data_IF_780851887646
#
_entry.id   IF_780851887646
#
_cell.length_a   1.000
_cell.length_b   1.000
_cell.length_c   1.000
_cell.angle_alpha   90.00
_cell.angle_beta   90.00
_cell.angle_gamma   90.00
#
_symmetry.space_group_name_H-M   'P 1'
#
loop_
_entity.id
_entity.type
_entity.pdbx_description
1 polymer ?
#
# COMPACT_ATOMS: atom_id res chain seq x y z
N UNK A 1 11.97 -11.35 -54.72
CA UNK A 1 13.31 -10.93 -53.82
C UNK A 1 13.01 -9.32 -52.93
N UNK A 2 11.55 -8.90 -53.77
CA UNK A 2 11.14 -8.01 -52.80
C UNK A 2 10.46 -7.59 -51.42
N UNK A 3 9.68 -8.63 -51.34
CA UNK A 3 8.81 -9.07 -49.83
C UNK A 3 9.24 -9.67 -48.64
N UNK A 4 10.95 -10.34 -48.80
CA UNK A 4 11.34 -10.43 -47.84
C UNK A 4 11.84 -9.33 -47.09
N UNK A 5 12.63 -8.54 -47.67
CA UNK A 5 12.30 -7.19 -46.77
C UNK A 5 11.74 -6.37 -46.11
N UNK A 6 10.82 -6.25 -46.05
CA UNK A 6 9.88 -5.65 -45.29
C UNK A 6 9.43 -5.97 -44.32
N UNK A 7 9.41 -7.47 -44.02
CA UNK A 7 8.86 -7.78 -42.98
C UNK A 7 10.12 -8.44 -41.59
N UNK A 8 11.65 -7.99 -41.97
CA UNK A 8 12.69 -8.09 -40.94
C UNK A 8 12.48 -6.46 -41.10
N UNK A 9 11.84 -5.66 -41.19
CA UNK A 9 12.02 -3.53 -41.08
C UNK A 9 11.03 -3.79 -39.88
N UNK A 10 9.65 -4.36 -39.93
CA UNK A 10 8.65 -4.51 -39.12
C UNK A 10 8.72 -4.94 -37.65
N UNK A 11 9.58 -5.72 -37.99
CA UNK A 11 10.45 -6.69 -36.46
C UNK A 11 11.69 -5.65 -35.72
N UNK A 12 12.04 -4.53 -36.44
CA UNK A 12 13.57 -3.68 -35.91
C UNK A 12 12.33 -2.75 -34.92
N UNK A 13 11.06 -2.49 -35.44
CA UNK A 13 10.60 -1.09 -34.78
C UNK A 13 9.81 -1.68 -33.67
N UNK A 14 9.23 -3.00 -33.68
CA UNK A 14 8.45 -3.43 -32.49
C UNK A 14 9.58 -3.64 -31.00
N UNK A 15 10.65 -4.24 -31.76
CA UNK A 15 11.89 -4.06 -30.18
C UNK A 15 12.47 -3.05 -30.22
N UNK A 16 12.31 -1.59 -30.86
CA UNK A 16 12.50 -0.29 -30.23
C UNK A 16 11.75 0.06 -28.96
N UNK A 17 10.37 -0.06 -29.42
CA UNK A 17 9.25 0.77 -28.41
C UNK A 17 9.78 -0.35 -26.82
N UNK A 18 9.75 -1.42 -26.98
CA UNK A 18 9.84 -1.93 -25.78
C UNK A 18 11.41 -1.70 -24.60
N UNK A 19 12.23 -1.62 -25.73
CA UNK A 19 13.69 -1.19 -24.78
C UNK A 19 13.72 -0.13 -24.42
N UNK A 20 12.99 1.23 -25.04
CA UNK A 20 12.79 2.31 -24.53
C UNK A 20 11.95 2.53 -23.24
N UNK A 21 10.76 1.94 -23.70
CA UNK A 21 10.12 1.62 -22.12
C UNK A 21 10.88 0.48 -21.21
N UNK A 22 11.53 0.01 -20.93
CA UNK A 22 12.12 -0.69 -20.16
C UNK A 22 12.96 0.42 -19.56
N UNK A 23 14.02 1.01 -19.96
CA UNK A 23 14.82 1.77 -19.91
C UNK A 23 14.32 2.79 -19.24
N UNK A 24 13.13 3.66 -18.98
CA UNK A 24 12.22 4.59 -18.66
C UNK A 24 11.43 3.48 -17.30
N UNK A 25 10.87 2.71 -17.54
CA UNK A 25 10.92 1.81 -16.12
C UNK A 25 11.71 1.92 -15.14
N UNK A 26 12.97 1.62 -15.53
CA UNK A 26 14.23 1.02 -14.95
C UNK A 26 14.29 2.55 -14.13
N UNK A 27 14.27 3.91 -14.57
CA UNK A 27 14.95 4.80 -14.46
C UNK A 27 14.06 5.75 -13.46
N UNK A 28 12.38 5.26 -13.60
CA UNK A 28 11.86 5.74 -12.58
C UNK A 28 11.50 4.62 -11.65
N UNK A 29 11.79 3.47 -11.82
CA UNK A 29 11.72 3.05 -10.64
C UNK A 29 13.48 3.36 -9.66
N UNK A 30 14.13 3.05 -10.34
CA UNK A 30 15.77 3.85 -9.46
C UNK A 30 15.13 5.05 -8.50
N UNK A 31 14.69 6.29 -9.10
CA UNK A 31 14.32 7.11 -8.64
C UNK A 31 13.62 7.30 -7.63
N UNK A 32 12.17 6.17 -7.46
CA UNK A 32 11.47 6.29 -6.46
C UNK A 32 12.06 5.29 -4.81
N UNK A 33 13.07 4.29 -5.67
CA UNK A 33 13.73 3.23 -4.63
C UNK A 33 15.00 4.06 -3.49
N UNK A 34 15.18 5.35 -4.63
CA UNK A 34 16.28 6.24 -3.51
C UNK A 34 15.60 7.35 -2.86
N UNK A 35 14.05 7.74 -3.06
CA UNK A 35 13.05 8.38 -2.27
C UNK A 35 12.68 7.35 -1.37
N UNK A 36 12.84 6.20 -1.18
CA UNK A 36 12.25 4.89 -0.32
C UNK A 36 11.07 4.46 -0.30
N UNK A 37 10.33 4.77 -1.69
CA UNK A 37 8.60 4.94 -2.00
C UNK A 37 8.83 3.90 -2.66
N UNK A 38 8.91 2.34 -2.17
CA UNK A 38 9.38 0.59 -2.04
C UNK A 38 8.11 0.59 -2.96
N UNK A 39 6.96 0.56 -2.72
CA UNK A 39 5.52 -0.01 -3.68
C UNK A 39 5.99 0.75 -4.54
N UNK A 40 6.01 2.15 -5.16
CA UNK A 40 5.81 3.03 -6.69
C UNK A 40 7.15 1.97 -7.33
N UNK A 41 8.55 1.86 -6.84
CA UNK A 41 9.75 1.45 -7.63
C UNK A 41 9.68 0.03 -8.04
N UNK A 42 8.79 -1.13 -6.95
CA UNK A 42 8.02 -2.29 -7.78
C UNK A 42 6.96 -2.26 -9.12
N UNK A 43 6.30 -1.33 -8.65
CA UNK A 43 5.45 -1.62 -9.47
C UNK A 43 6.03 -1.04 -11.19
N UNK A 44 7.12 -0.36 -10.60
CA UNK A 44 8.06 0.45 -11.92
C UNK A 44 8.83 -0.80 -12.63
N UNK A 45 9.80 -1.63 -11.91
CA UNK A 45 10.40 -2.59 -11.78
C UNK A 45 9.40 -3.72 -12.50
N UNK A 46 8.59 -3.90 -12.27
CA UNK A 46 7.82 -5.26 -12.55
C UNK A 46 7.30 -4.86 -13.75
N UNK A 47 7.06 -3.89 -14.59
CA UNK A 47 6.96 -3.38 -15.51
C UNK A 47 8.20 -3.82 -16.73
N UNK A 48 9.43 -4.06 -16.27
CA UNK A 48 10.57 -4.80 -17.36
C UNK A 48 10.10 -5.85 -17.55
N UNK A 49 9.79 -5.98 -19.23
CA UNK A 49 10.14 -7.32 -19.85
C UNK A 49 10.95 -8.41 -19.25
N UNK A 50 10.80 -10.01 -19.27
CA UNK A 50 11.88 -11.19 -18.91
C UNK A 50 12.99 -11.16 -19.62
N UNK A 51 13.24 -10.86 -20.76
CA UNK A 51 13.26 -10.64 -21.54
C UNK A 51 14.41 -9.54 -21.98
N UNK A 52 14.19 -8.82 -21.44
CA UNK A 52 14.91 -7.35 -21.63
C UNK A 52 16.12 -7.66 -21.23
N UNK A 53 17.16 -6.74 -21.34
CA UNK A 53 18.91 -6.92 -21.05
C UNK A 53 18.82 -6.33 -19.85
N UNK A 54 17.85 -5.06 -19.90
CA UNK A 54 17.41 -4.39 -18.42
C UNK A 54 17.06 -5.51 -16.77
N UNK A 55 16.64 -6.45 -17.38
CA UNK A 55 15.85 -7.02 -16.70
C UNK A 55 16.23 -7.35 -15.48
N UNK A 56 17.93 -7.98 -14.93
CA UNK A 56 18.56 -8.53 -14.40
C UNK A 56 18.83 -7.47 -13.37
N UNK A 57 18.73 -6.39 -14.32
CA UNK A 57 19.06 -5.22 -12.79
C UNK A 57 17.47 -4.86 -12.12
N UNK A 58 17.04 -4.81 -12.84
CA UNK A 58 15.09 -4.50 -12.13
C UNK A 58 14.77 -5.94 -10.95
N UNK A 59 15.47 -7.22 -11.52
CA UNK A 59 15.04 -8.25 -10.53
C UNK A 59 15.96 -8.20 -9.38
N UNK A 60 16.68 -7.65 -9.52
CA UNK A 60 18.15 -7.46 -8.27
C UNK A 60 17.53 -6.07 -7.57
N UNK A 61 16.62 -5.40 -7.81
CA UNK A 61 16.05 -4.15 -7.05
C UNK A 61 14.78 -4.90 -6.32
N UNK A 62 14.00 -5.75 -7.22
CA UNK A 62 12.42 -6.16 -7.00
C UNK A 62 12.90 -7.27 -5.85
N UNK A 63 14.34 -7.99 -5.60
CA UNK A 63 14.66 -8.69 -4.67
C UNK A 63 14.98 -8.20 -3.31
N UNK A 64 15.58 -6.97 -3.41
CA UNK A 64 16.23 -5.93 -2.55
C UNK A 64 14.79 -5.49 -1.92
N UNK A 65 13.90 -4.94 -2.62
CA UNK A 65 12.91 -4.59 -2.14
C UNK A 65 11.78 -5.65 -1.43
N UNK A 66 11.82 -6.83 -1.47
CA UNK A 66 11.10 -7.39 -0.73
C UNK A 66 11.92 -8.24 0.36
N UNK A 67 13.49 -8.30 0.48
CA UNK A 67 14.51 -8.06 1.67
C UNK A 67 14.21 -7.09 2.89
N UNK A 68 13.73 -5.68 2.26
CA UNK A 68 13.21 -4.45 3.33
C UNK A 68 12.12 -4.99 3.41
N UNK A 69 10.96 -5.27 2.91
CA UNK A 69 9.48 -5.54 3.40
C UNK A 69 9.90 -6.68 4.19
N UNK A 70 10.43 -7.71 3.53
CA UNK A 70 10.41 -8.88 4.73
C UNK A 70 10.95 -8.26 6.41
N UNK A 71 11.96 -7.52 6.34
CA UNK A 71 12.93 -6.99 7.48
C UNK A 71 11.48 -5.73 8.33
N UNK A 72 10.57 -5.02 7.69
CA UNK A 72 9.59 -4.46 7.71
C UNK A 72 8.50 -5.40 8.35
N UNK A 73 8.15 -6.38 8.07
CA UNK A 73 7.54 -7.36 8.84
C UNK A 73 7.94 -7.74 9.93
N UNK A 74 9.45 -8.03 9.83
CA UNK A 74 9.73 -8.61 11.32
C UNK A 74 9.85 -7.75 12.69
N UNK A 75 9.87 -6.25 11.93
CA UNK A 75 9.71 -5.13 12.99
C UNK A 75 8.21 -4.98 13.24
N UNK A 76 6.90 -5.69 12.85
CA UNK A 76 5.87 -5.92 13.55
C UNK A 76 6.12 -5.44 14.96
N UNK A 77 5.30 -4.66 15.75
CA UNK A 77 5.26 -4.95 17.21
C UNK A 77 4.37 -6.06 17.59
N UNK A 78 4.80 -6.93 18.61
CA UNK A 78 3.96 -7.56 19.22
C UNK A 78 2.82 -6.71 19.99
N UNK A 79 1.60 -7.46 19.28
CA UNK A 79 0.34 -7.49 19.87
C UNK A 79 -0.03 -6.58 21.32
N UNK A 80 1.00 -6.97 22.40
CA UNK A 80 1.11 -6.13 23.26
C UNK A 80 1.22 -4.68 23.45
N UNK A 81 2.46 -4.23 22.46
CA UNK A 81 2.27 -2.98 22.42
C UNK A 81 1.33 -1.99 21.19
N UNK A 82 0.47 -2.76 20.80
CA UNK A 82 -0.35 -1.91 20.00
C UNK A 82 -1.60 -1.55 20.86
N UNK A 83 -1.70 -2.12 22.02
CA UNK A 83 -2.47 -1.33 23.22
C UNK A 83 -1.71 -0.40 23.89
N UNK A 84 -0.82 0.45 23.19
CA UNK A 84 -0.15 1.80 23.48
C UNK A 84 -0.62 3.05 22.77
N UNK A 85 -1.24 1.98 21.26
CA UNK A 85 -1.44 3.09 20.50
C UNK A 85 -3.43 3.29 20.57
N UNK A 86 -4.03 4.41 21.29
CA UNK A 86 -5.26 4.49 21.65
C UNK A 86 -6.13 5.11 20.63
N UNK A 87 -7.03 4.38 20.23
CA UNK A 87 -8.27 5.60 19.55
C UNK A 87 -8.85 6.15 20.58
N UNK A 88 -9.04 7.52 20.50
CA UNK A 88 -9.48 8.79 21.26
C UNK A 88 -10.93 9.19 20.78
N UNK A 89 -10.89 8.90 19.22
CA UNK A 89 -12.16 9.08 18.42
C UNK A 89 -12.37 8.50 17.10
N UNK A 90 -13.82 7.46 16.98
CA UNK A 90 -13.88 7.23 15.61
C UNK A 90 -14.89 7.49 14.79
N UNK A 91 -15.21 7.99 13.79
CA UNK A 91 -16.04 8.56 13.07
C UNK A 91 -15.76 7.34 11.23
N UNK A 92 -17.38 7.55 11.36
CA UNK A 92 -17.43 6.98 9.26
C UNK A 92 -18.32 7.87 8.97
N UNK A 93 -18.14 7.87 7.58
CA UNK A 93 -19.22 8.59 6.43
C UNK A 93 -19.42 7.46 5.72
N UNK A 94 -20.38 7.94 4.77
CA UNK A 94 -20.50 6.63 3.42
C UNK A 94 -20.16 7.74 2.24
N UNK A 95 -19.52 7.39 1.33
CA UNK A 95 -19.12 7.69 -0.20
C UNK A 95 -20.66 7.20 -0.72
N UNK A 96 -21.85 8.44 -1.33
CA UNK A 96 -23.16 7.89 -1.34
C UNK A 96 -22.48 7.71 -2.99
N UNK A 97 -21.62 7.68 -3.81
CA UNK A 97 -21.32 7.41 -4.97
C UNK A 97 -20.93 6.17 -5.28
N UNK A 98 -19.53 5.88 -4.35
CA UNK A 98 -18.86 4.53 -4.50
C UNK A 98 -19.10 3.47 -3.44
N UNK A 99 -20.45 3.89 -2.52
CA UNK A 99 -20.93 2.97 -1.36
C UNK A 99 -19.76 2.43 -0.63
N UNK A 100 -18.75 3.23 -0.33
CA UNK A 100 -17.52 2.61 0.28
C UNK A 100 -17.53 3.33 1.52
N UNK A 101 -17.42 2.37 2.82
CA UNK A 101 -17.12 3.64 4.29
C UNK A 101 -15.99 4.20 4.20
N UNK A 102 -16.14 5.58 4.47
CA UNK A 102 -14.92 6.50 4.81
C UNK A 102 -14.58 6.91 5.92
N UNK A 103 -13.55 6.62 6.88
CA UNK A 103 -12.81 6.62 8.11
C UNK A 103 -12.54 7.44 8.74
N UNK A 104 -12.49 8.11 9.90
CA UNK A 104 -11.76 9.36 10.12
C UNK A 104 -11.17 8.55 12.00
N UNK A 105 -10.04 8.68 12.17
CA UNK A 105 -9.67 7.75 13.57
C UNK A 105 -8.61 8.77 13.89
N UNK A 106 -8.84 9.46 15.69
CA UNK A 106 -8.20 10.28 16.12
C UNK A 106 -7.23 9.12 16.85
N UNK A 107 -5.60 9.20 16.90
CA UNK A 107 -5.22 8.56 17.62
C UNK A 107 -4.51 9.38 18.77
N UNK A 108 -3.91 8.57 20.11
CA UNK A 108 -2.57 8.39 20.89
C UNK A 108 -1.83 7.51 20.71
N UNK A 109 -0.45 8.07 20.52
CA UNK A 109 0.72 7.78 20.55
C UNK A 109 1.37 7.23 22.15
N UNK A 110 0.98 6.71 22.96
CA UNK A 110 1.88 6.41 24.48
C UNK A 110 3.02 5.48 24.36
N UNK A 111 3.78 5.12 22.95
CA UNK A 111 4.89 4.42 22.88
C UNK A 111 6.30 6.18 22.82
N UNK A 112 7.35 5.70 22.98
CA UNK A 112 8.34 5.98 23.26
C UNK A 112 9.18 6.25 21.57
N UNK A 113 8.38 6.00 20.30
CA UNK A 113 9.28 5.82 19.36
C UNK A 113 7.95 6.32 18.51
N UNK A 114 8.09 6.54 17.08
CA UNK A 114 7.37 7.33 16.11
C UNK A 114 6.58 6.20 15.24
N UNK A 115 5.12 5.93 15.20
CA UNK A 115 4.45 5.24 14.22
C UNK A 115 4.12 5.50 12.64
N UNK A 116 4.86 4.89 12.46
CA UNK A 116 4.55 4.93 10.69
C UNK A 116 3.58 4.43 9.79
N UNK A 117 3.12 3.16 10.34
CA UNK A 117 2.00 2.65 10.21
C UNK A 117 1.40 2.14 10.97
N UNK A 118 -0.25 1.95 10.62
CA UNK A 118 -1.00 1.14 11.39
C UNK A 118 -1.76 0.21 10.22
N UNK A 119 -2.52 -1.12 11.02
CA UNK A 119 -3.34 -2.22 10.65
C UNK A 119 -4.77 -1.44 11.16
N UNK A 120 -5.51 -1.14 10.64
CA UNK A 120 -7.17 -0.68 11.26
C UNK A 120 -7.56 -2.31 10.64
N UNK A 121 -8.61 -1.92 12.02
CA UNK A 121 -9.65 -3.18 11.57
C UNK A 121 -11.09 -2.65 11.81
N UNK A 122 -11.53 -2.80 11.07
CA UNK A 122 -13.28 -2.01 11.15
C UNK A 122 -14.30 -2.67 10.97
N UNK A 123 -15.00 -2.91 11.82
CA UNK A 123 -16.05 -4.05 12.38
C UNK A 123 -17.82 -3.42 12.15
N UNK A 124 -18.53 -3.48 10.88
CA UNK A 124 -19.62 -2.89 10.69
C UNK A 124 -21.13 -4.26 11.49
N UNK A 125 -21.62 -3.26 11.88
CA UNK A 125 -23.16 -3.57 12.57
C UNK A 125 -24.36 -3.39 11.89
N UNK A 126 -25.21 -4.18 11.41
CA UNK A 126 -26.62 -3.77 11.13
C UNK A 126 -27.44 -2.99 12.19
N UNK A 127 -28.78 -2.52 11.93
CA UNK A 127 -29.58 -1.93 13.15
C UNK A 127 -29.41 -2.78 14.63
N UNK A 128 -29.36 -3.92 14.31
CA UNK A 128 -30.20 -4.85 15.65
C UNK A 128 -28.88 -5.67 16.35
N UNK A 129 -27.38 -4.49 15.53
CA UNK A 129 -26.04 -5.29 16.10
C UNK A 129 -25.49 -5.90 15.48
N UNK A 130 -26.15 -6.59 14.63
CA UNK A 130 -25.29 -8.32 14.36
C UNK A 130 -24.57 -7.44 13.02
N UNK A 131 -23.17 -8.25 13.38
CA UNK A 131 -21.57 -7.56 12.91
C UNK A 131 -22.63 -8.71 11.15
N UNK A 132 -22.04 -7.73 10.10
CA UNK A 132 -22.65 -7.69 9.09
C UNK A 132 -20.86 -7.80 7.95
N UNK A 133 -19.90 -7.36 8.37
CA UNK A 133 -18.62 -7.16 8.09
C UNK A 133 -17.64 -6.90 8.72
N UNK A 134 -16.77 -7.42 8.19
CA UNK A 134 -15.30 -6.89 9.17
C UNK A 134 -14.08 -6.67 7.98
N UNK A 135 -13.47 -5.73 7.65
CA UNK A 135 -12.39 -5.09 6.92
C UNK A 135 -11.13 -4.64 7.50
N UNK A 136 -9.81 -5.03 7.07
CA UNK A 136 -8.61 -4.51 7.38
C UNK A 136 -8.15 -3.77 6.54
N UNK A 137 -7.19 -2.51 6.78
CA UNK A 137 -6.73 -2.20 6.02
C UNK A 137 -5.61 -1.18 6.51
N UNK A 138 -4.25 -1.27 5.99
CA UNK A 138 -3.04 -0.68 6.42
C UNK A 138 -3.35 1.19 6.26
N UNK A 139 -2.87 2.07 6.73
CA UNK A 139 -2.89 3.43 6.90
C UNK A 139 -1.55 3.70 7.51
N UNK A 140 -0.72 4.44 6.21
CA UNK A 140 0.21 5.35 6.32
C UNK A 140 -0.26 6.33 7.36
N UNK A 141 0.49 6.71 8.50
CA UNK A 141 -0.01 7.70 10.11
C UNK A 141 1.95 8.15 9.93
N UNK A 142 1.73 9.60 10.71
CA UNK A 142 2.86 10.12 11.36
C UNK A 142 2.47 10.45 12.43
N UNK A 143 2.74 9.41 13.63
CA UNK A 143 2.81 9.59 14.89
C UNK A 143 3.46 9.61 15.92
N UNK A 144 4.22 10.77 16.18
CA UNK A 144 5.16 11.10 17.03
C UNK A 144 4.72 10.44 18.72
N UNK A 145 6.44 10.10 19.37
CA UNK A 145 5.84 9.51 20.64
C UNK A 145 5.03 10.23 21.16
N UNK A 146 3.91 10.64 22.34
CA UNK A 146 3.60 11.41 23.16
C UNK A 146 2.24 11.96 22.36
N UNK A 147 1.73 11.74 21.21
CA UNK A 147 1.29 12.55 20.43
C UNK A 147 -0.71 12.20 19.97
N UNK A 148 -0.82 12.76 19.61
CA UNK A 148 -2.32 13.15 18.93
C UNK A 148 -1.98 12.89 17.21
N UNK A 149 -3.06 12.51 16.99
CA UNK A 149 -3.20 12.55 15.36
C UNK A 149 -4.66 12.18 14.78
N UNK A 150 -4.42 12.95 13.86
CA UNK A 150 -6.36 12.85 13.08
C UNK A 150 -5.90 12.04 11.62
N UNK A 151 -6.41 11.11 11.28
CA UNK A 151 -6.35 10.65 9.83
C UNK A 151 -8.08 10.28 9.63
N UNK A 152 -8.08 10.67 8.48
CA UNK A 152 -8.95 10.39 7.65
C UNK A 152 -9.27 10.21 6.25
N UNK A 153 -10.53 9.75 5.59
CA UNK A 153 -10.14 9.60 4.50
C UNK A 153 -9.87 8.10 4.51
N UNK A 154 -10.08 7.35 5.11
CA UNK A 154 -9.23 5.85 5.14
C UNK A 154 -10.40 4.56 5.16
N UNK A 155 -10.04 4.45 3.52
CA UNK A 155 -11.28 3.49 3.20
C UNK A 155 -11.06 2.53 2.96
N UNK A 156 -11.48 1.46 3.68
CA UNK A 156 -10.66 0.04 3.85
C UNK A 156 -11.44 -1.02 2.59
N UNK A 157 -12.29 -0.21 2.13
CA UNK A 157 -12.77 -0.84 1.26
C UNK A 157 -14.78 -1.22 0.95
N UNK A 158 -15.13 -1.62 0.38
CA UNK A 158 -16.97 -2.07 0.03
C UNK A 158 -17.19 -3.31 1.31
N UNK A 159 -18.03 -3.05 1.71
CA UNK A 159 -19.26 -3.47 2.73
C UNK A 159 -20.61 -3.85 1.79
N UNK A 160 -20.87 -5.37 1.51
CA UNK A 160 -21.78 -5.62 0.66
C UNK A 160 -23.06 -5.59 1.30
N UNK A 161 -23.34 -5.73 3.00
CA UNK A 161 -24.51 -5.65 3.53
C UNK A 161 -25.00 -4.01 4.04
N UNK A 162 -25.80 -3.44 3.89
CA UNK A 162 -26.69 -2.31 5.20
C UNK A 162 -26.12 -2.45 6.59
N UNK A 163 -25.49 -1.18 6.86
CA UNK A 163 -24.55 -1.49 8.04
C UNK A 163 -25.44 0.05 8.63
N UNK A 164 -25.51 -0.26 10.01
CA UNK A 164 -25.59 1.63 10.60
C UNK A 164 -24.65 2.27 11.66
N UNK A 165 -23.83 1.34 12.10
CA UNK A 165 -22.92 1.02 12.85
C UNK A 165 -21.28 0.44 12.46
N UNK A 166 -19.74 1.10 13.36
CA UNK A 166 -18.98 0.29 12.63
C UNK A 166 -18.07 1.35 14.04
N UNK A 167 -17.22 0.16 14.46
CA UNK A 167 -16.09 0.19 15.17
C UNK A 167 -14.93 0.06 14.82
N UNK A 168 -14.00 0.69 15.31
CA UNK A 168 -12.36 0.36 14.83
C UNK A 168 -11.26 -0.03 15.77
N UNK A 169 -10.40 -0.97 15.35
CA UNK A 169 -9.60 -1.57 16.60
C UNK A 169 -8.11 -1.23 15.62
N UNK A 170 -7.12 -0.79 16.51
CA UNK A 170 -5.67 -1.38 15.43
C UNK A 170 -5.68 -2.59 15.91
N UNK A 171 -5.01 -3.05 14.80
CA UNK A 171 -4.14 -5.04 15.07
C UNK A 171 -3.16 -5.17 15.26
N UNK A 172 -2.08 -4.14 13.81
CA UNK A 172 -0.43 -3.97 13.87
C UNK A 172 -0.02 -2.42 14.00
N UNK A 173 0.95 -2.48 14.54
CA UNK A 173 1.34 -0.91 13.97
C UNK A 173 3.14 -1.09 13.59
N UNK A 174 3.45 -0.03 12.36
CA UNK A 174 5.26 -0.26 12.24
C UNK A 174 5.72 1.11 12.43
N UNK A 175 7.16 0.64 12.93
CA UNK A 175 7.70 1.81 13.42
C UNK A 175 9.23 2.26 12.15
N UNK A 176 9.51 3.55 12.35
CA UNK A 176 10.47 3.65 11.68
C UNK A 176 11.84 3.07 12.16
#
# INVERSE_FOLDING_TARGET
MKKTILFILLALFGCMDTEENASLNLKKGDSFFEKKEYEVAEYYYERIPEDSPLYTKAKKQLDEIALIKKHWVEKEVPAGDVSKITILNHSFGMDNVRHVPSHTLELFNNLSREVKYITAEFTYADANGIIVGTLKTEVKISLYPNSRGKFSAIEPGYVAKVFTSSSAKIVSARFN
#
